data_IF_291558742200
#
_entry.id   IF_291558742200
#
_cell.length_a   1.000
_cell.length_b   1.000
_cell.length_c   1.000
_cell.angle_alpha   90.00
_cell.angle_beta   90.00
_cell.angle_gamma   90.00
#
_symmetry.space_group_name_H-M   'P 1'
#
loop_
_entity.id
_entity.type
_entity.pdbx_description
1 polymer ?
#
# COMPACT_ATOMS: atom_id res chain seq x y z
N UNK A 1 44.70 1.48 46.10
CA UNK A 1 44.06 0.43 46.61
C UNK A 1 42.56 0.50 47.51
N UNK A 2 42.80 1.93 47.93
CA UNK A 2 41.33 2.20 48.62
C UNK A 2 40.53 2.74 48.02
N UNK A 3 40.70 3.29 46.51
CA UNK A 3 39.57 3.62 45.46
C UNK A 3 38.39 3.05 45.00
N UNK A 4 38.91 1.64 44.74
CA UNK A 4 37.83 0.48 44.21
C UNK A 4 37.26 -0.05 45.19
N UNK A 5 37.11 0.34 46.79
CA UNK A 5 36.34 -0.21 47.65
C UNK A 5 35.76 0.67 48.09
N UNK A 6 35.15 1.92 47.27
CA UNK A 6 34.18 2.95 47.83
C UNK A 6 33.59 2.88 47.01
N UNK A 7 33.94 2.69 45.91
CA UNK A 7 32.90 2.46 44.02
C UNK A 7 31.76 1.18 45.13
N UNK A 8 32.75 0.37 45.39
CA UNK A 8 31.82 -1.06 45.59
C UNK A 8 30.66 -0.82 46.31
N UNK A 9 30.80 -0.17 47.65
CA UNK A 9 30.04 0.06 48.63
C UNK A 9 29.44 1.08 48.38
N UNK A 10 29.71 2.07 47.49
CA UNK A 10 28.15 3.19 46.52
C UNK A 10 27.32 2.23 45.74
N UNK A 11 27.86 1.05 45.20
CA UNK A 11 26.75 0.34 44.63
C UNK A 11 26.33 -0.35 45.15
N UNK A 12 26.14 -1.03 46.12
CA UNK A 12 25.77 -1.82 47.10
C UNK A 12 24.47 -0.81 47.95
N UNK A 13 24.83 0.54 48.30
CA UNK A 13 23.97 1.57 48.71
C UNK A 13 22.91 1.82 47.73
N UNK A 14 22.96 2.07 46.49
CA UNK A 14 22.10 2.35 45.63
C UNK A 14 21.24 1.33 45.43
N UNK A 15 21.23 -0.20 45.62
CA UNK A 15 20.59 -1.06 45.03
C UNK A 15 19.48 -1.65 46.80
N UNK A 16 19.83 -1.06 47.82
CA UNK A 16 19.22 -1.24 49.05
C UNK A 16 18.03 -0.56 49.78
N UNK A 17 17.95 0.62 48.85
CA UNK A 17 16.88 1.90 49.46
C UNK A 17 15.92 2.02 48.27
N UNK A 18 16.05 1.22 47.40
CA UNK A 18 14.01 1.01 46.43
C UNK A 18 13.11 0.21 47.43
N UNK A 19 12.77 0.24 48.27
CA UNK A 19 11.74 -0.21 48.97
C UNK A 19 11.00 0.34 48.38
N UNK A 20 10.59 0.22 47.34
CA UNK A 20 8.74 0.98 46.77
C UNK A 20 8.05 0.71 48.02
N UNK A 21 7.23 2.01 48.15
CA UNK A 21 6.43 1.75 49.28
C UNK A 21 4.90 1.00 48.68
N UNK A 22 4.65 0.04 49.89
CA UNK A 22 3.37 -0.83 49.68
C UNK A 22 2.46 -0.75 48.70
N UNK A 23 2.06 0.71 49.43
CA UNK A 23 1.33 1.45 48.04
C UNK A 23 1.09 1.01 46.31
N UNK A 24 2.79 0.80 45.78
CA UNK A 24 2.71 0.50 44.84
C UNK A 24 2.67 -0.51 43.90
N UNK A 25 2.42 -1.32 44.95
CA UNK A 25 2.51 -2.95 45.00
C UNK A 25 1.08 -3.52 45.50
N UNK A 26 -0.05 -2.58 46.23
CA UNK A 26 -1.08 -2.40 45.43
C UNK A 26 -2.03 -2.43 44.52
N UNK A 27 -1.25 -1.32 43.52
CA UNK A 27 -2.38 -0.62 42.71
C UNK A 27 -1.70 -1.64 41.26
N UNK A 28 -0.15 -2.15 41.65
CA UNK A 28 -0.15 -3.20 40.21
C UNK A 28 -0.31 -4.07 40.47
N UNK A 29 -0.41 -4.98 41.67
CA UNK A 29 -1.56 -6.19 41.88
C UNK A 29 -3.27 -5.82 41.67
N UNK A 30 -3.81 -4.64 41.57
CA UNK A 30 -5.36 -4.23 41.03
C UNK A 30 -5.27 -4.06 39.61
N UNK A 31 -4.40 -3.72 39.11
CA UNK A 31 -3.87 -3.36 37.90
C UNK A 31 -4.03 -4.69 37.16
N UNK A 32 -2.69 -5.34 37.77
CA UNK A 32 -2.97 -6.70 37.32
C UNK A 32 -4.37 -7.95 37.10
N UNK A 33 -4.70 -7.49 38.45
CA UNK A 33 -6.37 -8.44 38.62
C UNK A 33 -7.25 -7.96 37.41
N UNK A 34 -7.39 -6.14 37.54
CA UNK A 34 -7.75 -5.91 36.65
C UNK A 34 -7.85 -5.90 34.84
N UNK A 35 -6.87 -6.71 34.71
CA UNK A 35 -6.21 -6.72 33.43
C UNK A 35 -6.39 -7.98 33.29
N UNK A 36 -6.16 -8.93 34.16
CA UNK A 36 -6.57 -10.00 34.15
C UNK A 36 -8.10 -10.92 33.88
N UNK A 37 -9.04 -9.78 34.62
CA UNK A 37 -10.47 -10.23 34.83
C UNK A 37 -10.86 -9.15 33.56
N UNK A 38 -10.41 -8.68 32.89
CA UNK A 38 -10.90 -7.81 31.45
C UNK A 38 -10.61 -8.83 30.74
N UNK A 39 -9.03 -9.45 30.41
CA UNK A 39 -8.64 -10.65 29.46
C UNK A 39 -9.61 -11.85 29.78
N UNK A 40 -9.99 -11.89 30.94
CA UNK A 40 -11.03 -13.62 31.60
C UNK A 40 -12.18 -13.15 30.79
N UNK A 41 -13.13 -11.72 30.68
CA UNK A 41 -14.23 -11.27 30.07
C UNK A 41 -13.75 -11.32 28.80
N UNK A 42 -12.92 -11.21 27.97
CA UNK A 42 -12.53 -11.19 26.65
C UNK A 42 -12.64 -12.62 26.02
N UNK A 43 -11.94 -13.28 27.29
CA UNK A 43 -12.12 -14.84 26.42
C UNK A 43 -13.45 -15.78 26.86
N UNK A 44 -13.93 -14.70 27.69
CA UNK A 44 -15.78 -15.20 27.49
C UNK A 44 -16.10 -14.74 26.67
N UNK A 45 -15.81 -13.56 25.73
CA UNK A 45 -16.90 -12.83 25.44
C UNK A 45 -16.63 -12.98 23.93
N UNK A 46 -15.60 -13.83 23.33
CA UNK A 46 -15.96 -14.48 22.04
C UNK A 46 -17.09 -15.38 21.96
N UNK A 47 -17.82 -14.88 21.27
CA UNK A 47 -18.63 -16.49 20.67
C UNK A 47 -17.76 -17.03 19.86
N UNK A 48 -17.70 -18.13 20.41
CA UNK A 48 -16.80 -19.34 19.84
C UNK A 48 -18.13 -19.48 18.84
N UNK A 49 -17.66 -19.72 17.25
CA UNK A 49 -18.74 -19.74 16.14
C UNK A 49 -19.48 -20.78 16.61
N UNK A 50 -20.90 -20.68 17.13
CA UNK A 50 -21.94 -21.10 17.01
C UNK A 50 -23.21 -20.60 15.72
N UNK A 51 -21.92 -21.30 14.82
CA UNK A 51 -23.21 -22.03 13.96
C UNK A 51 -24.26 -22.82 14.28
N UNK A 52 -25.63 -22.01 14.88
CA UNK A 52 -26.36 -22.85 15.30
C UNK A 52 -27.26 -23.64 13.26
N UNK A 53 -27.24 -24.50 13.17
CA UNK A 53 -28.02 -25.47 12.01
C UNK A 53 -29.43 -25.35 13.00
N UNK A 54 -30.28 -24.19 12.09
CA UNK A 54 -31.59 -24.24 12.10
C UNK A 54 -32.01 -25.71 11.61
N UNK A 55 -33.29 -26.57 12.09
CA UNK A 55 -33.47 -27.08 11.53
C UNK A 55 -34.30 -27.45 10.33
N UNK A 56 -33.84 -26.09 9.65
CA UNK A 56 -34.62 -25.81 8.28
C UNK A 56 -33.16 -25.62 7.08
N UNK A 57 -32.18 -26.15 7.76
CA UNK A 57 -30.71 -26.04 6.35
C UNK A 57 -30.39 -24.33 6.11
N UNK A 58 -30.88 -23.49 7.45
CA UNK A 58 -30.46 -22.62 6.91
C UNK A 58 -29.53 -22.32 8.33
N UNK A 59 -28.15 -21.59 7.66
CA UNK A 59 -26.81 -21.49 8.54
C UNK A 59 -27.04 -19.88 9.11
N UNK A 60 -27.45 -19.67 10.02
CA UNK A 60 -27.73 -18.73 10.52
C UNK A 60 -26.36 -17.96 11.60
N UNK A 61 -25.67 -17.59 11.03
CA UNK A 61 -24.57 -16.90 11.27
C UNK A 61 -24.98 -16.03 12.68
N UNK A 62 -23.44 -15.80 13.65
CA UNK A 62 -23.89 -15.36 14.85
C UNK A 62 -23.78 -13.59 14.65
N UNK A 63 -24.29 -12.86 14.96
CA UNK A 63 -24.59 -11.48 14.70
C UNK A 63 -23.17 -10.75 14.81
N UNK A 64 -22.24 -11.30 16.02
CA UNK A 64 -20.89 -11.21 16.12
C UNK A 64 -19.59 -11.48 15.12
N UNK A 65 -20.09 -12.46 13.94
CA UNK A 65 -19.41 -12.75 13.00
C UNK A 65 -20.37 -11.88 11.54
N UNK A 66 -20.67 -11.51 11.24
CA UNK A 66 -21.37 -10.75 10.64
C UNK A 66 -20.44 -9.43 10.74
N UNK A 67 -20.71 -8.64 11.79
CA UNK A 67 -20.00 -7.39 12.40
C UNK A 67 -18.77 -7.58 12.24
N UNK A 68 -18.11 -8.99 12.43
CA UNK A 68 -16.41 -9.67 12.22
C UNK A 68 -16.32 -9.27 10.50
N UNK A 69 -17.10 -9.50 9.79
CA UNK A 69 -16.61 -9.79 8.27
C UNK A 69 -17.16 -8.70 7.75
N UNK A 70 -18.13 -7.97 8.07
CA UNK A 70 -18.59 -6.59 7.43
C UNK A 70 -16.94 -5.52 8.33
N UNK A 71 -16.41 -5.85 9.24
CA UNK A 71 -15.62 -4.52 9.34
C UNK A 71 -13.83 -5.23 8.94
N UNK A 72 -13.64 -6.66 8.40
CA UNK A 72 -12.75 -6.97 7.90
C UNK A 72 -12.75 -6.42 6.42
N UNK A 73 -13.84 -6.45 6.13
CA UNK A 73 -14.55 -5.90 4.67
C UNK A 73 -14.19 -4.76 4.40
N UNK A 74 -14.90 -3.47 5.60
CA UNK A 74 -14.21 -2.06 5.74
C UNK A 74 -13.13 -1.95 5.10
N UNK A 75 -12.18 -2.53 5.98
CA UNK A 75 -10.74 -2.30 6.00
C UNK A 75 -10.10 -2.76 4.64
N UNK A 76 -10.33 -3.89 4.26
CA UNK A 76 -9.88 -4.35 2.70
C UNK A 76 -10.16 -3.55 1.47
N UNK A 77 -11.43 -3.23 1.39
CA UNK A 77 -11.97 -2.81 0.67
C UNK A 77 -11.24 -1.56 -0.55
N UNK A 78 -10.43 -0.39 0.62
CA UNK A 78 -9.74 0.34 -0.10
C UNK A 78 -9.31 0.07 -0.50
N UNK A 79 -8.03 -1.20 -0.07
CA UNK A 79 -6.53 -1.86 -0.88
C UNK A 79 -6.90 -2.49 -1.98
N UNK A 80 -8.21 -3.02 -1.96
CA UNK A 80 -8.59 -3.55 -3.48
C UNK A 80 -9.16 -2.85 -4.03
N UNK A 81 -9.87 -1.75 -3.76
CA UNK A 81 -10.17 -0.75 -4.84
C UNK A 81 -9.16 0.06 -5.68
N UNK A 82 -8.31 0.28 -4.24
CA UNK A 82 -6.69 1.05 -4.92
C UNK A 82 -5.63 0.07 -6.07
N UNK A 83 -6.07 -0.83 -5.75
CA UNK A 83 -5.09 -2.13 -6.44
C UNK A 83 -6.05 -2.17 -7.38
N UNK A 84 -7.05 -1.92 -8.38
CA UNK A 84 -7.98 -1.93 -9.66
C UNK A 84 -7.89 -0.91 -10.42
N UNK A 85 -7.00 0.30 -9.70
CA UNK A 85 -6.56 1.73 -10.71
C UNK A 85 -5.22 2.08 -10.47
N UNK A 86 -5.08 2.99 -11.70
CA UNK A 86 -3.84 3.49 -11.88
C UNK A 86 -2.87 3.83 -10.91
N UNK A 87 -3.30 4.13 -9.65
CA UNK A 87 -2.89 4.21 -8.44
C UNK A 87 -1.48 3.63 -7.78
N UNK A 88 -1.80 2.21 -8.37
CA UNK A 88 -0.44 1.23 -7.87
C UNK A 88 0.88 1.74 -9.08
N UNK A 89 0.53 1.70 -9.75
CA UNK A 89 1.16 2.26 -10.87
C UNK A 89 2.48 3.74 -10.85
N UNK A 90 1.51 4.52 -10.69
CA UNK A 90 1.47 6.37 -10.31
C UNK A 90 2.86 6.56 -9.27
N UNK A 91 2.35 5.76 -7.78
CA UNK A 91 2.59 5.63 -6.53
C UNK A 91 4.20 5.23 -6.77
N UNK A 92 4.34 4.05 -7.27
CA UNK A 92 5.65 3.37 -7.11
C UNK A 92 7.03 3.98 -8.68
N UNK A 93 5.98 4.56 -9.18
CA UNK A 93 6.84 5.21 -9.92
C UNK A 93 7.51 6.69 -9.80
N UNK A 94 6.47 7.42 -9.02
CA UNK A 94 7.16 8.65 -8.17
C UNK A 94 8.02 8.33 -7.07
N UNK A 95 7.47 7.04 -6.17
CA UNK A 95 8.59 6.80 -5.24
C UNK A 95 10.10 6.49 -5.77
N UNK A 96 9.99 5.74 -6.93
CA UNK A 96 11.45 5.53 -7.59
C UNK A 96 12.27 6.84 -8.35
N UNK A 97 11.38 7.82 -8.21
CA UNK A 97 11.93 9.05 -8.84
C UNK A 97 12.24 9.96 -7.62
N UNK A 98 11.98 10.00 -6.75
CA UNK A 98 12.24 10.30 -5.34
C UNK A 98 13.82 9.38 -4.95
N UNK A 99 13.73 8.41 -4.96
CA UNK A 99 14.93 7.68 -4.83
C UNK A 99 16.10 7.79 -5.77
N UNK A 100 15.73 7.94 -7.23
CA UNK A 100 16.87 8.43 -7.92
C UNK A 100 17.43 9.82 -8.08
N UNK A 101 16.61 10.61 -7.48
CA UNK A 101 17.34 12.16 -6.88
C UNK A 101 17.96 12.39 -6.33
N UNK A 102 17.86 11.00 -5.48
CA UNK A 102 18.96 10.80 -4.15
C UNK A 102 18.22 11.66 -2.67
N UNK A 103 16.94 12.13 -2.97
CA UNK A 103 16.45 12.62 -1.86
C UNK A 103 15.57 12.03 -1.19
N UNK A 104 15.97 11.51 0.01
CA UNK A 104 15.48 10.30 0.75
C UNK A 104 14.01 10.61 1.09
N UNK A 105 14.11 11.87 2.20
CA UNK A 105 12.58 12.24 2.92
C UNK A 105 11.65 13.68 1.67
N UNK A 106 12.16 13.77 0.58
CA UNK A 106 11.88 15.05 -0.24
C UNK A 106 11.57 14.85 -1.20
N UNK A 107 10.11 14.57 -1.76
CA UNK A 107 8.76 15.19 -1.00
C UNK A 107 8.61 13.99 -0.06
N UNK A 108 7.84 14.49 1.19
CA UNK A 108 7.29 13.84 1.98
C UNK A 108 6.05 12.38 1.67
N UNK A 109 5.63 11.36 1.99
CA UNK A 109 5.18 10.13 1.71
C UNK A 109 3.83 10.89 1.16
N UNK A 110 3.19 11.60 2.10
CA UNK A 110 2.04 12.40 1.79
C UNK A 110 1.44 13.20 0.68
N UNK A 111 2.56 13.73 0.07
CA UNK A 111 2.27 14.73 -0.60
C UNK A 111 2.64 13.90 -1.95
N UNK A 112 3.39 12.87 -2.07
CA UNK A 112 3.30 11.46 -2.89
C UNK A 112 1.78 10.73 -3.42
N UNK A 113 1.68 10.48 -1.96
CA UNK A 113 0.35 9.87 -1.99
C UNK A 113 -0.98 10.89 -2.61
N UNK A 114 -0.79 12.15 -1.91
CA UNK A 114 -2.13 13.21 -2.64
C UNK A 114 -1.77 12.94 -4.28
N UNK A 115 -0.47 13.65 -5.01
CA UNK A 115 -0.22 13.20 -6.04
C UNK A 115 -0.77 12.10 -6.80
N UNK A 116 -0.35 11.28 -6.22
CA UNK A 116 -0.83 9.58 -7.05
C UNK A 116 -2.15 9.74 -6.68
N UNK A 117 -3.09 10.26 -5.69
CA UNK A 117 -4.33 9.95 -5.58
C UNK A 117 -5.38 11.15 -6.39
N UNK A 118 -4.51 12.34 -7.20
CA UNK A 118 -5.16 13.06 -8.05
C UNK A 118 -4.67 12.75 -9.29
N UNK A 119 -3.83 12.74 -9.65
CA UNK A 119 -3.42 11.96 -10.98
C UNK A 119 -4.50 10.51 -11.54
N UNK A 120 -4.67 9.70 -10.36
CA UNK A 120 -5.50 8.33 -10.12
C UNK A 120 -6.69 8.98 -10.54
N UNK A 121 -7.52 9.89 -9.91
CA UNK A 121 -8.79 10.40 -10.48
C UNK A 121 -8.69 11.19 -12.05
N UNK A 122 -8.12 11.81 -11.99
CA UNK A 122 -7.78 12.13 -13.75
C UNK A 122 -7.78 11.03 -14.59
N UNK A 123 -6.66 9.87 -14.25
CA UNK A 123 -6.66 8.96 -15.53
C UNK A 123 -8.07 8.50 -15.07
N UNK A 124 -8.64 7.80 -14.63
CA UNK A 124 -9.59 6.88 -13.83
C UNK A 124 -11.38 7.71 -14.46
N UNK A 125 -10.83 9.12 -14.43
CA UNK A 125 -11.93 10.09 -14.80
C UNK A 125 -13.36 9.51 -15.26
N UNK A 126 -12.81 8.80 -16.93
CA UNK A 126 -13.69 8.46 -17.95
C UNK A 126 -14.44 7.31 -17.75
N UNK A 127 -13.67 6.31 -16.49
CA UNK A 127 -14.36 4.70 -16.00
C UNK A 127 -15.15 5.43 -14.95
N UNK A 128 -14.94 6.31 -14.27
CA UNK A 128 -15.41 6.55 -13.34
C UNK A 128 -17.27 7.16 -13.76
N UNK A 129 -16.59 8.18 -14.60
CA UNK A 129 -18.01 8.26 -15.34
C UNK A 129 -19.31 7.51 -15.95
N UNK A 130 -18.26 6.13 -16.95
CA UNK A 130 -19.52 4.89 -17.23
C UNK A 130 -20.09 4.36 -15.80
N UNK A 131 -19.21 4.38 -14.83
CA UNK A 131 -20.11 3.61 -13.56
C UNK A 131 -20.55 4.48 -13.04
N UNK A 132 -20.70 5.96 -13.01
CA UNK A 132 -21.55 6.49 -12.25
C UNK A 132 -22.91 6.66 -13.44
N UNK A 133 -22.81 6.50 -14.43
CA UNK A 133 -24.03 6.47 -15.76
C UNK A 133 -24.54 4.81 -15.52
N UNK A 134 -23.90 4.18 -15.59
CA UNK A 134 -24.45 2.68 -15.56
C UNK A 134 -24.62 1.69 -14.93
N UNK A 135 -24.36 2.22 -13.55
CA UNK A 135 -24.61 2.00 -11.91
C UNK A 135 -25.50 2.27 -11.35
N UNK A 136 -24.27 3.80 -11.28
CA UNK A 136 -24.83 4.65 -9.83
C UNK A 136 -26.21 5.09 -9.90
N UNK A 137 -26.06 6.09 -11.14
CA UNK A 137 -27.75 6.58 -11.44
C UNK A 137 -28.79 5.88 -11.40
N UNK A 138 -28.52 4.71 -12.33
CA UNK A 138 -30.04 3.79 -11.93
C UNK A 138 -30.62 3.21 -10.82
N UNK A 139 -29.44 3.10 -10.32
CA UNK A 139 -29.44 2.53 -8.61
C UNK A 139 -30.19 3.74 -7.83
N UNK A 140 -29.91 5.08 -8.07
CA UNK A 140 -30.12 5.74 -7.32
C UNK A 140 -31.40 6.59 -7.96
N UNK A 141 -31.88 6.28 -8.96
CA UNK A 141 -33.03 6.45 -9.17
C UNK A 141 -34.44 5.25 -9.13
N UNK A 142 -33.73 3.90 -8.40
CA UNK A 142 -34.73 3.21 -8.09
C UNK A 142 -34.70 2.17 -8.97
N UNK A 143 -34.01 2.07 -10.46
CA UNK A 143 -34.60 1.43 -11.51
C UNK A 143 -34.03 -0.01 -11.30
N UNK A 144 -32.83 0.17 -10.97
CA UNK A 144 -32.14 -1.52 -11.16
C UNK A 144 -31.57 -1.93 -9.50
N UNK A 145 -31.61 -3.47 -8.87
CA UNK A 145 -30.99 -3.68 -8.12
C UNK A 145 -29.84 -3.64 -7.64
N UNK A 146 -28.91 -3.43 -6.15
CA UNK A 146 -28.13 -2.89 -5.91
C UNK A 146 -27.32 -4.21 -6.37
N UNK A 147 -27.67 -5.58 -6.33
CA UNK A 147 -26.88 -6.78 -7.44
C UNK A 147 -26.39 -6.71 -9.20
N UNK A 148 -27.49 -5.79 -9.86
CA UNK A 148 -27.37 -5.55 -10.75
C UNK A 148 -26.14 -3.92 -11.04
N UNK A 149 -26.46 -3.48 -10.06
CA UNK A 149 -25.19 -2.37 -10.11
C UNK A 149 -23.90 -2.71 -9.99
N UNK A 150 -23.80 -3.56 -8.93
CA UNK A 150 -22.46 -4.10 -8.59
C UNK A 150 -22.02 -4.69 -9.62
N UNK A 151 -22.91 -5.78 -10.73
CA UNK A 151 -22.68 -6.32 -11.38
C UNK A 151 -22.16 -4.95 -12.76
N UNK A 152 -22.76 -4.16 -13.38
CA UNK A 152 -22.54 -3.03 -13.96
C UNK A 152 -20.71 -2.27 -13.47
N UNK A 153 -20.70 -2.40 -12.16
CA UNK A 153 -19.95 -1.13 -11.99
C UNK A 153 -18.73 -2.61 -12.42
N UNK A 154 -18.68 -3.49 -11.68
CA UNK A 154 -17.66 -4.45 -12.05
C UNK A 154 -17.25 -4.63 -13.79
N UNK A 155 -17.83 -4.46 -14.60
CA UNK A 155 -18.06 -4.80 -15.71
C UNK A 155 -17.00 -3.64 -16.54
N UNK A 156 -17.27 -2.67 -16.48
CA UNK A 156 -16.61 -1.20 -16.21
C UNK A 156 -15.36 -1.03 -16.06
N UNK A 157 -15.18 -1.44 -14.04
CA UNK A 157 -13.87 -1.74 -13.99
C UNK A 157 -13.16 -2.97 -14.78
N UNK A 158 -13.43 -4.41 -15.11
CA UNK A 158 -13.26 -5.04 -15.55
C UNK A 158 -12.11 -5.03 -16.74
N UNK A 159 -13.10 -4.03 -17.53
CA UNK A 159 -13.22 -3.21 -19.30
C UNK A 159 -11.63 -2.59 -18.88
N UNK A 160 -11.61 -1.60 -17.85
CA UNK A 160 -10.69 -1.15 -17.79
C UNK A 160 -8.95 -1.65 -17.30
N UNK A 161 -9.49 -2.59 -16.26
CA UNK A 161 -8.20 -3.49 -16.22
C UNK A 161 -7.35 -4.24 -17.28
N UNK A 162 -8.44 -4.62 -17.99
CA UNK A 162 -7.98 -5.98 -19.16
C UNK A 162 -7.48 -4.81 -20.18
N UNK A 163 -8.31 -3.59 -20.33
CA UNK A 163 -7.25 -2.43 -20.95
C UNK A 163 -5.50 -2.28 -20.75
N UNK A 164 -5.51 -2.06 -19.76
CA UNK A 164 -4.35 -2.13 -19.05
C UNK A 164 -3.26 -2.99 -19.14
N UNK A 165 -4.16 -4.52 -18.68
CA UNK A 165 -3.54 -5.83 -18.48
C UNK A 165 -2.40 -6.33 -19.56
N UNK A 166 -1.03 -6.23 -19.68
CA UNK A 166 -0.42 -6.79 -20.55
C UNK A 166 -0.98 -8.35 -20.77
N UNK A 167 -1.14 -8.50 -22.35
CA UNK A 167 -1.41 -9.95 -22.99
C UNK A 167 -0.83 -11.21 -22.28
N UNK A 168 0.71 -10.88 -21.87
CA UNK A 168 1.22 -12.23 -21.94
C UNK A 168 1.21 -12.19 -20.36
N UNK A 169 0.86 -11.25 -19.24
CA UNK A 169 0.50 -11.50 -17.68
C UNK A 169 -0.87 -12.05 -18.00
N UNK A 170 -1.98 -11.84 -18.13
CA UNK A 170 -3.15 -11.97 -18.14
C UNK A 170 -3.08 -13.94 -18.90
N UNK A 171 -2.29 -14.03 -19.90
CA UNK A 171 -2.58 -15.33 -20.16
C UNK A 171 -1.79 -15.99 -19.26
N UNK A 172 -0.65 -15.74 -18.33
CA UNK A 172 -0.11 -16.63 -17.86
C UNK A 172 -0.86 -16.99 -16.68
N UNK A 173 -2.02 -16.39 -15.80
CA UNK A 173 -2.57 -15.94 -14.77
C UNK A 173 -3.50 -17.19 -15.08
N UNK A 174 -4.19 -16.79 -16.50
CA UNK A 174 -5.41 -18.06 -17.21
C UNK A 174 -4.74 -19.29 -16.96
N UNK A 175 -4.02 -19.52 -17.70
CA UNK A 175 -2.55 -20.83 -17.85
C UNK A 175 -3.00 -21.71 -16.34
N UNK A 176 -2.05 -20.23 -14.98
CA UNK A 176 -2.51 -20.89 -14.08
C UNK A 176 -3.38 -21.35 -13.30
N UNK A 177 -4.72 -21.08 -13.62
CA UNK A 177 -5.96 -21.13 -13.18
C UNK A 177 -6.66 -22.42 -14.35
N UNK A 178 -6.03 -22.56 -14.95
CA UNK A 178 -6.65 -23.91 -15.60
C UNK A 178 -7.96 -23.52 -16.65
N UNK A 179 -8.10 -22.13 -17.13
CA UNK A 179 -9.25 -21.86 -17.55
C UNK A 179 -8.66 -21.32 -18.98
N UNK A 180 -9.60 -21.96 -20.10
CA UNK A 180 -9.22 -21.95 -21.33
C UNK A 180 -9.25 -20.21 -22.04
N UNK A 181 -8.96 -19.66 -23.00
CA UNK A 181 -8.79 -18.60 -23.52
C UNK A 181 -9.93 -18.16 -23.23
N UNK A 182 -10.78 -17.16 -22.72
CA UNK A 182 -11.92 -16.24 -22.94
C UNK A 182 -12.14 -15.01 -23.98
N UNK A 183 -12.94 -15.36 -24.58
CA UNK A 183 -13.06 -14.27 -25.73
C UNK A 183 -13.71 -13.26 -25.57
N UNK A 184 -14.61 -13.10 -24.50
CA UNK A 184 -14.94 -11.54 -23.96
C UNK A 184 -14.21 -11.21 -22.44
N UNK A 185 -14.00 -9.69 -22.74
CA UNK A 185 -13.31 -9.19 -21.58
C UNK A 185 -14.01 -9.44 -19.90
N UNK A 186 -15.48 -9.54 -20.30
CA UNK A 186 -16.40 -9.85 -19.04
C UNK A 186 -16.33 -11.00 -18.31
N UNK A 187 -16.03 -12.20 -18.94
CA UNK A 187 -15.93 -13.62 -19.14
C UNK A 187 -14.48 -13.59 -18.47
N UNK A 188 -13.62 -13.04 -18.28
CA UNK A 188 -12.43 -12.97 -17.11
C UNK A 188 -13.14 -12.92 -15.55
N UNK A 189 -12.86 -13.88 -15.05
CA UNK A 189 -13.10 -13.85 -13.71
C UNK A 189 -12.05 -12.71 -12.93
N UNK A 190 -12.53 -11.75 -12.20
CA UNK A 190 -11.75 -11.20 -11.17
C UNK A 190 -10.79 -11.59 -10.64
N UNK A 191 -11.00 -12.82 -10.00
CA UNK A 191 -9.91 -13.36 -8.97
C UNK A 191 -8.76 -14.00 -10.20
N UNK A 192 -8.46 -13.71 -11.34
CA UNK A 192 -7.65 -13.84 -12.28
C UNK A 192 -6.89 -12.83 -12.55
N UNK A 193 -8.18 -12.15 -13.28
CA UNK A 193 -7.87 -10.75 -13.67
C UNK A 193 -6.88 -9.87 -12.71
N UNK A 194 -7.47 -9.77 -11.77
CA UNK A 194 -6.89 -8.89 -10.43
C UNK A 194 -5.23 -9.03 -9.95
N UNK A 195 -4.83 -10.13 -9.82
CA UNK A 195 -3.48 -10.26 -9.64
C UNK A 195 -2.67 -10.37 -11.01
N UNK A 196 -3.49 -10.61 -11.97
CA UNK A 196 -2.46 -10.18 -13.37
C UNK A 196 -2.31 -8.68 -13.72
N UNK A 197 -3.65 -8.19 -13.54
CA UNK A 197 -3.38 -6.31 -13.46
C UNK A 197 -2.35 -5.88 -12.37
N UNK A 198 -2.17 -6.17 -11.31
CA UNK A 198 -1.37 -5.70 -10.38
C UNK A 198 0.23 -6.32 -11.04
N UNK A 199 0.38 -7.02 -11.06
CA UNK A 199 1.50 -7.83 -11.76
C UNK A 199 1.98 -6.58 -13.12
N UNK A 200 1.06 -6.53 -13.83
CA UNK A 200 1.29 -6.03 -14.95
C UNK A 200 1.98 -4.47 -14.50
N UNK A 201 0.70 -4.01 -13.82
CA UNK A 201 1.07 -2.59 -13.25
C UNK A 201 2.24 -2.49 -12.82
N UNK A 202 2.87 -3.26 -11.96
CA UNK A 202 4.46 -3.58 -10.66
C UNK A 202 5.43 -3.37 -12.09
N UNK A 203 5.01 -4.41 -13.20
CA UNK A 203 6.40 -4.45 -14.35
C UNK A 203 6.52 -3.48 -15.05
N UNK A 204 5.38 -2.79 -15.25
CA UNK A 204 5.05 -1.24 -16.22
C UNK A 204 5.77 -0.16 -15.58
N UNK A 205 5.62 0.02 -13.79
CA UNK A 205 5.75 0.86 -12.92
C UNK A 205 7.64 0.68 -12.55
N UNK A 206 8.16 -0.40 -13.01
CA UNK A 206 9.28 -0.38 -12.46
C UNK A 206 10.03 -0.35 -14.20
N UNK A 207 9.89 -0.62 -15.20
CA UNK A 207 10.14 -0.21 -16.27
C UNK A 207 10.40 1.16 -16.58
N UNK A 208 9.24 2.10 -16.44
CA UNK A 208 9.10 3.32 -16.46
C UNK A 208 10.07 3.94 -15.03
N UNK A 209 10.37 3.50 -13.83
CA UNK A 209 10.83 4.09 -13.08
C UNK A 209 12.69 3.58 -13.55
N UNK A 210 12.79 2.67 -14.14
CA UNK A 210 14.22 2.12 -14.56
C UNK A 210 14.55 3.28 -15.60
N UNK A 211 14.05 3.65 -16.57
CA UNK A 211 14.16 4.71 -17.60
C UNK A 211 14.75 6.10 -17.32
N UNK A 212 13.70 6.44 -15.52
CA UNK A 212 13.74 7.64 -15.06
C UNK A 212 14.75 7.63 -14.62
N UNK A 213 15.66 6.30 -14.04
CA UNK A 213 16.44 5.98 -13.02
C UNK A 213 17.77 6.41 -13.88
N UNK A 214 18.05 6.30 -14.77
CA UNK A 214 19.26 6.39 -15.92
C UNK A 214 19.75 7.89 -16.28
N UNK A 215 19.26 8.37 -16.24
CA UNK A 215 20.23 9.98 -16.17
C UNK A 215 20.11 10.20 -14.96
N UNK A 216 19.66 10.38 -14.27
CA UNK A 216 20.89 10.15 -12.82
C UNK A 216 21.84 9.25 -12.34
N UNK A 217 21.53 7.94 -12.44
CA UNK A 217 23.23 7.28 -12.88
C UNK A 217 23.96 7.48 -13.07
N UNK A 218 23.89 7.88 -14.04
CA UNK A 218 24.99 8.41 -14.98
C UNK A 218 25.59 9.92 -13.96
N UNK A 219 24.92 10.53 -13.56
CA UNK A 219 25.72 11.40 -13.14
C UNK A 219 26.61 11.13 -11.78
N UNK A 220 25.66 10.01 -10.99
CA UNK A 220 26.28 9.66 -9.71
C UNK A 220 27.88 8.81 -10.11
N UNK A 221 27.62 7.99 -11.26
CA UNK A 221 28.91 7.69 -12.03
C UNK A 221 30.03 8.68 -12.39
N UNK A 222 29.48 9.83 -13.04
CA UNK A 222 30.51 10.88 -13.58
C UNK A 222 31.24 11.22 -12.26
N UNK A 223 30.17 12.07 -11.25
CA UNK A 223 31.12 12.14 -9.84
C UNK A 223 31.65 11.31 -8.95
N UNK A 224 31.00 10.30 -9.23
CA UNK A 224 32.33 9.32 -8.60
C UNK A 224 33.31 8.76 -9.09
N UNK A 225 33.56 8.89 -10.46
CA UNK A 225 34.75 8.58 -11.03
C UNK A 225 35.70 9.88 -10.64
N UNK A 226 35.54 11.19 -11.10
CA UNK A 226 35.74 12.58 -10.87
C UNK A 226 36.24 12.37 -9.48
N UNK A 227 35.68 12.41 -8.38
CA UNK A 227 36.14 12.38 -6.74
C UNK A 227 37.42 11.13 -6.55
N UNK A 228 37.05 10.26 -7.22
CA UNK A 228 38.12 8.76 -6.96
C UNK A 228 39.49 9.55 -7.71
N UNK A 229 39.35 10.39 -8.76
CA UNK A 229 40.51 10.92 -9.59
C UNK A 229 40.91 11.59 -8.64
N UNK A 230 40.09 12.54 -8.08
CA UNK A 230 40.92 13.52 -6.73
C UNK A 230 41.57 13.15 -5.63
N UNK A 231 41.40 11.76 -5.53
CA UNK A 231 41.87 10.49 -4.10
C UNK A 231 40.90 10.73 -3.17
N UNK A 232 39.79 11.70 -3.78
CA UNK A 232 38.44 12.09 -2.12
C UNK A 232 37.92 10.83 -1.74
N UNK A 233 38.38 9.69 -1.59
CA UNK A 233 37.73 8.31 -1.57
C UNK A 233 36.78 8.87 0.12
N UNK A 234 37.16 9.27 0.77
CA UNK A 234 36.37 9.79 1.99
C UNK A 234 34.74 9.77 2.13
N UNK A 235 34.95 11.04 1.00
CA UNK A 235 33.17 11.80 0.46
C UNK A 235 32.99 11.10 -0.21
N UNK A 236 30.84 10.85 0.48
CA UNK A 236 30.06 9.95 -0.42
C UNK A 236 29.94 10.78 -1.89
N UNK A 237 30.08 10.13 -3.16
CA UNK A 237 29.54 10.75 -4.04
C UNK A 237 28.16 11.20 -4.20
N UNK A 238 27.56 10.32 -3.64
CA UNK A 238 25.68 11.50 -3.39
C UNK A 238 25.61 11.94 -3.37
N UNK A 239 26.19 12.51 -1.69
CA UNK A 239 25.98 13.66 -1.06
C UNK A 239 26.53 15.20 -2.39
N UNK A 240 27.56 14.61 -3.11
CA UNK A 240 27.91 15.42 -3.91
C UNK A 240 27.33 15.67 -4.97
N UNK A 241 26.58 14.71 -5.73
CA UNK A 241 25.56 14.12 -6.97
C UNK A 241 24.60 14.63 -6.88
N UNK A 242 24.33 15.01 -5.43
CA UNK A 242 22.59 15.61 -5.28
C UNK A 242 22.22 16.89 -5.86
N UNK A 243 22.90 17.74 -5.54
CA UNK A 243 22.67 19.37 -6.28
C UNK A 243 22.94 19.18 -7.53
N UNK A 244 24.14 18.60 -8.25
CA UNK A 244 23.30 17.85 -9.90
C UNK A 244 22.23 17.17 -10.42
N UNK A 245 21.72 16.66 -9.63
CA UNK A 245 20.48 16.08 -10.04
C UNK A 245 19.91 16.50 -10.06
N UNK A 246 19.29 17.97 -8.81
CA UNK A 246 18.49 18.69 -8.58
C UNK A 246 18.15 19.17 -9.92
N UNK A 247 19.38 19.77 -10.47
CA UNK A 247 19.55 21.09 -10.96
C UNK A 247 19.22 20.45 -12.58
N UNK A 248 19.91 19.18 -12.79
CA UNK A 248 19.30 18.67 -14.20
C UNK A 248 17.65 18.42 -14.38
N UNK A 249 16.95 17.79 -13.25
CA UNK A 249 15.85 17.37 -12.70
C UNK A 249 14.64 19.29 -13.11
N UNK A 250 15.21 19.98 -12.82
CA UNK A 250 14.53 21.22 -12.87
C UNK A 250 14.70 21.82 -13.83
N UNK A 251 15.79 21.75 -14.78
CA UNK A 251 16.19 22.59 -16.36
C UNK A 251 15.44 21.54 -17.21
N UNK A 252 15.17 20.35 -17.28
CA UNK A 252 14.15 19.32 -17.71
C UNK A 252 13.09 19.92 -17.45
N UNK A 253 12.41 20.36 -16.99
CA UNK A 253 11.01 20.49 -16.25
C UNK A 253 10.44 18.85 -15.99
N UNK A 254 11.02 17.98 -14.85
CA UNK A 254 11.04 16.86 -14.95
C UNK A 254 10.02 16.31 -13.81
N UNK A 255 9.61 17.47 -13.58
CA UNK A 255 8.00 17.07 -12.74
C UNK A 255 6.59 17.04 -14.04
N UNK A 256 7.01 17.78 -15.01
CA UNK A 256 5.60 17.89 -15.74
C UNK A 256 6.43 16.63 -16.78
N UNK A 257 7.11 16.27 -17.12
CA UNK A 257 7.25 14.96 -17.88
C UNK A 257 7.05 13.85 -17.45
N UNK A 258 7.56 13.49 -15.95
CA UNK A 258 6.89 12.19 -15.54
C UNK A 258 5.72 12.23 -15.75
N UNK A 259 4.93 12.93 -15.14
CA UNK A 259 3.43 13.60 -14.97
C UNK A 259 2.92 12.87 -16.12
N UNK A 260 2.83 13.74 -17.43
CA UNK A 260 2.92 13.69 -18.76
C UNK A 260 2.83 11.92 -18.84
N UNK A 261 4.27 11.50 -19.22
CA UNK A 261 4.38 10.38 -19.12
C UNK A 261 3.79 9.29 -18.97
N UNK A 262 3.46 9.65 -17.41
CA UNK A 262 2.68 8.85 -16.51
C UNK A 262 0.92 8.97 -17.13
N UNK A 263 0.89 9.86 -17.41
CA UNK A 263 -0.87 10.01 -18.16
C UNK A 263 -0.97 9.27 -19.97
N UNK A 264 -0.07 9.53 -20.13
CA UNK A 264 0.24 8.97 -21.55
C UNK A 264 0.33 7.33 -21.68
N UNK A 265 0.93 6.93 -20.42
CA UNK A 265 0.92 5.49 -20.40
C UNK A 265 -0.36 4.82 -20.08
N UNK A 266 -1.31 5.07 -19.99
CA UNK A 266 -3.04 4.81 -20.01
C UNK A 266 -3.66 5.36 -21.00
N UNK A 267 -3.27 4.69 -22.41
CA UNK A 267 -4.00 5.19 -23.59
C UNK A 267 -5.70 5.13 -23.51
N UNK A 268 -5.54 7.24 -23.32
CA UNK A 268 -7.03 7.80 -22.87
C UNK A 268 -7.39 7.81 -24.07
#
# INVERSE_FOLDING_TARGET
RDLHLSIRRQRQMCIRDRSLPAMAQDTAGNVANNIASNMAGLGAGLPALISSSGADGSTSYSLSLQILALMTAMTLLPSVVLGMTSFTRIIIVLSILRQAMGTQQTPPNQVLIAIALFLTFFIMSPTLSSVYETAAEPYLAGSVSAESALESASTDMKEFMVKNTRKDDLNMFMDLAAKDAVEAPSDIPLTVLLPAFITSELKTAFQIGFLLFLPFLVIDMVVASVLMSLGMMMLSPMLVALPFKLLLFVLVDGWSMTVGSLVATYAV
#
